data_IF_955298931015
#
_entry.id   IF_955298931015
#
_cell.length_a   1.000
_cell.length_b   1.000
_cell.length_c   1.000
_cell.angle_alpha   90.00
_cell.angle_beta   90.00
_cell.angle_gamma   90.00
#
_symmetry.space_group_name_H-M   'P 1'
#
loop_
_entity.id
_entity.type
_entity.pdbx_description
1 polymer ?
#
# COMPACT_ATOMS: atom_id res chain seq x y z
N UNK A 1 15.06 -23.51 0.98
CA UNK A 1 15.06 -22.24 -0.15
C UNK A 1 13.90 -21.51 0.37
N UNK A 2 14.11 -20.73 -0.70
CA UNK A 2 13.19 -19.35 0.10
C UNK A 2 12.69 -19.30 -0.88
N UNK A 3 10.84 -19.35 -0.60
CA UNK A 3 10.02 -19.20 -1.45
C UNK A 3 9.93 -17.19 -1.19
N UNK A 4 10.47 -16.68 -2.03
CA UNK A 4 10.60 -15.30 -2.81
C UNK A 4 8.90 -14.56 -2.25
N UNK A 5 9.11 -14.27 -1.35
CA UNK A 5 7.96 -13.67 -0.76
C UNK A 5 8.18 -12.00 -1.06
N UNK A 6 7.19 -11.69 -1.91
CA UNK A 6 7.12 -10.21 -2.56
C UNK A 6 7.06 -9.34 -1.32
N UNK A 7 8.50 -9.41 -0.15
CA UNK A 7 7.93 -8.30 0.92
C UNK A 7 8.60 -6.52 0.55
N UNK A 8 7.72 -5.61 0.94
CA UNK A 8 8.67 -4.21 0.26
C UNK A 8 8.12 -3.66 1.61
N UNK A 9 9.11 -3.12 2.20
CA UNK A 9 9.55 -2.02 3.15
C UNK A 9 9.78 -0.64 2.89
N UNK A 10 8.66 -0.14 3.92
CA UNK A 10 8.45 1.59 3.38
C UNK A 10 8.69 2.38 4.75
N UNK A 11 9.14 3.03 5.00
CA UNK A 11 9.41 4.30 5.89
C UNK A 11 9.26 5.46 5.51
N UNK A 12 8.42 6.16 6.45
CA UNK A 12 7.67 7.51 6.47
C UNK A 12 8.47 8.05 8.00
N UNK A 13 8.08 9.14 7.48
CA UNK A 13 8.20 10.07 8.60
C UNK A 13 7.47 9.69 9.88
N UNK A 14 6.31 8.94 9.54
CA UNK A 14 5.27 8.69 10.70
C UNK A 14 5.34 7.12 10.86
N UNK A 15 5.52 6.54 10.29
CA UNK A 15 5.12 4.99 9.69
C UNK A 15 6.31 4.39 9.33
N UNK A 16 6.22 3.17 9.91
CA UNK A 16 7.65 1.94 9.59
C UNK A 16 6.26 1.02 8.85
N UNK A 17 6.40 0.72 7.97
CA UNK A 17 5.44 -0.26 7.05
C UNK A 17 5.87 -1.16 6.16
N UNK A 18 5.13 -2.59 6.22
CA UNK A 18 5.82 -3.56 5.67
C UNK A 18 4.80 -4.37 4.46
N UNK A 19 4.90 -4.48 3.39
CA UNK A 19 4.14 -4.55 2.21
C UNK A 19 4.16 -5.70 1.67
N UNK A 20 3.23 -6.83 1.93
CA UNK A 20 3.75 -8.32 1.45
C UNK A 20 2.44 -8.63 0.43
N UNK A 21 2.39 -8.97 -0.50
CA UNK A 21 1.44 -9.81 -2.13
C UNK A 21 1.01 -10.78 -1.37
N UNK A 22 0.28 -11.46 -1.12
CA UNK A 22 -0.62 -13.11 -1.48
C UNK A 22 -0.84 -13.08 -2.56
N UNK A 23 -0.41 -12.93 -3.41
CA UNK A 23 -1.02 -13.57 -4.63
C UNK A 23 0.15 -14.37 -5.07
N UNK A 24 -0.13 -15.01 -6.15
CA UNK A 24 0.83 -15.78 -6.77
C UNK A 24 1.71 -15.12 -8.33
N UNK A 25 2.59 -15.49 -8.52
CA UNK A 25 3.44 -15.32 -9.71
C UNK A 25 2.91 -14.81 -10.90
N UNK A 26 2.64 -13.80 -11.45
CA UNK A 26 2.29 -13.41 -12.83
C UNK A 26 0.69 -12.92 -12.77
N UNK A 27 0.12 -12.68 -11.84
CA UNK A 27 -1.01 -11.80 -11.70
C UNK A 27 -0.65 -10.65 -12.18
N UNK A 28 -1.64 -9.61 -12.47
CA UNK A 28 -1.20 -8.55 -13.17
C UNK A 28 -2.09 -7.38 -12.08
N UNK A 29 -2.95 -7.90 -10.67
CA UNK A 29 -3.65 -7.02 -9.82
C UNK A 29 -3.58 -8.30 -9.16
N UNK A 30 -3.59 -7.96 -7.91
CA UNK A 30 -3.93 -8.73 -6.33
C UNK A 30 -4.77 -7.85 -5.72
N UNK A 31 -5.66 -8.56 -5.40
CA UNK A 31 -6.47 -8.20 -4.08
C UNK A 31 -6.69 -8.76 -2.63
N UNK A 32 -4.89 -9.09 -2.52
CA UNK A 32 -4.56 -9.62 -1.23
C UNK A 32 -3.10 -9.48 -0.69
N UNK A 33 -3.40 -7.93 -0.86
CA UNK A 33 -2.10 -7.18 -0.36
C UNK A 33 -2.27 -7.19 1.19
N UNK A 34 -1.22 -7.48 1.77
CA UNK A 34 -1.18 -7.24 3.18
C UNK A 34 -0.39 -6.31 3.81
N UNK A 35 -0.77 -5.43 4.67
CA UNK A 35 0.40 -4.29 5.58
C UNK A 35 0.34 -4.15 6.75
N UNK A 36 1.38 -4.52 7.41
CA UNK A 36 1.77 -4.29 8.88
C UNK A 36 2.47 -3.58 8.95
N UNK A 37 2.78 -2.82 10.26
CA UNK A 37 3.85 -2.27 10.79
C UNK A 37 3.32 -1.48 12.41
N UNK A 38 3.71 -0.17 12.06
CA UNK A 38 3.31 0.55 13.40
C UNK A 38 3.46 1.96 12.97
N UNK A 39 2.59 2.63 13.66
CA UNK A 39 3.19 4.33 13.96
C UNK A 39 4.26 4.51 14.77
N UNK A 40 5.61 5.37 14.59
CA UNK A 40 6.73 5.54 14.50
C UNK A 40 6.47 6.24 16.12
N UNK A 41 5.70 7.18 16.17
CA UNK A 41 5.58 7.67 17.08
C UNK A 41 4.67 7.18 18.53
N UNK A 42 3.87 6.66 18.06
CA UNK A 42 2.57 6.05 19.89
C UNK A 42 3.22 4.55 19.80
N UNK A 43 3.53 4.08 18.42
CA UNK A 43 3.91 2.85 18.31
C UNK A 43 2.74 1.39 18.16
N UNK A 44 1.64 2.67 17.81
CA UNK A 44 0.45 1.52 17.76
C UNK A 44 0.46 0.66 15.99
N UNK A 45 0.35 -0.63 16.93
CA UNK A 45 0.44 -1.20 15.24
C UNK A 45 -0.64 -1.14 14.65
N UNK A 46 -0.60 -1.52 13.55
CA UNK A 46 -1.24 -1.32 11.64
C UNK A 46 -0.92 -2.74 10.73
N UNK A 47 -2.70 -3.16 10.62
CA UNK A 47 -2.49 -4.07 9.96
C UNK A 47 -3.78 -4.01 9.45
N UNK A 48 -3.84 -3.87 7.79
CA UNK A 48 -4.91 -3.80 6.57
C UNK A 48 -4.36 -4.97 6.20
N UNK A 49 -5.15 -5.25 5.29
CA UNK A 49 -5.54 -5.85 4.06
C UNK A 49 -5.66 -4.73 2.46
N UNK A 50 -5.13 -4.56 1.56
CA UNK A 50 -5.96 -3.97 0.25
C UNK A 50 -5.34 -5.02 -1.00
N UNK A 51 -5.54 -4.06 -1.59
CA UNK A 51 -5.26 -4.84 -2.80
C UNK A 51 -4.10 -3.58 -4.20
N UNK A 52 -3.58 -4.07 -4.98
CA UNK A 52 -2.81 -3.26 -6.15
C UNK A 52 -3.90 -2.03 -6.89
N UNK A 53 -3.47 -1.29 -7.35
CA UNK A 53 -3.90 0.43 -7.68
C UNK A 53 -3.63 0.37 -9.14
N UNK A 54 -4.10 0.91 -10.15
CA UNK A 54 -3.99 1.14 -11.28
C UNK A 54 -4.53 1.71 -11.97
N UNK A 55 -3.85 2.70 -13.06
CA UNK A 55 -4.89 3.19 -13.89
C UNK A 55 -5.80 2.43 -14.69
N UNK A 56 -7.22 2.68 -15.50
CA UNK A 56 -7.83 2.18 -15.96
C UNK A 56 -7.91 2.36 -17.53
N UNK A 57 -7.53 1.33 -18.85
CA UNK A 57 -7.54 1.22 -19.79
C UNK A 57 -8.78 1.86 -20.54
N UNK A 58 -8.82 2.02 -21.41
CA UNK A 58 -10.09 2.63 -22.91
C UNK A 58 -11.22 1.43 -22.57
N UNK A 59 -10.69 0.31 -22.30
CA UNK A 59 -11.61 -1.15 -22.34
C UNK A 59 -11.91 -2.03 -20.85
N UNK A 60 -11.31 -0.84 -19.97
CA UNK A 60 -11.92 -0.72 -18.12
C UNK A 60 -10.99 -2.04 -17.63
N UNK A 61 -9.96 -2.58 -18.51
CA UNK A 61 -8.78 -3.60 -17.43
C UNK A 61 -7.80 -2.62 -16.99
N UNK A 62 -6.97 -3.16 -15.83
CA UNK A 62 -6.14 -2.53 -15.47
C UNK A 62 -4.84 -2.30 -16.28
N UNK A 63 -4.32 -1.24 -16.30
CA UNK A 63 -3.16 -0.58 -16.79
C UNK A 63 -1.86 -0.43 -16.27
N UNK A 64 -1.81 0.75 -16.41
CA UNK A 64 -0.69 1.16 -15.27
C UNK A 64 -0.21 0.99 -13.95
N UNK A 65 0.39 0.32 -13.22
CA UNK A 65 0.92 0.46 -12.24
C UNK A 65 1.04 1.61 -10.95
N UNK A 66 0.16 1.94 -10.38
CA UNK A 66 0.10 3.56 -9.78
C UNK A 66 0.91 3.05 -7.97
N UNK A 67 0.52 1.35 -7.44
CA UNK A 67 0.72 1.72 -6.12
C UNK A 67 -0.42 0.55 -5.47
N UNK A 68 -0.43 0.83 -3.94
CA UNK A 68 -1.17 0.03 -3.45
C UNK A 68 -2.74 0.54 -2.92
N UNK A 69 -3.63 0.59 -2.38
CA UNK A 69 -4.57 0.97 -1.75
C UNK A 69 -4.98 -0.51 -0.28
N UNK A 70 -5.15 0.29 0.57
CA UNK A 70 -5.77 -0.17 1.79
C UNK A 70 -6.70 0.39 2.45
N UNK A 71 -7.43 -0.14 2.70
CA UNK A 71 -9.16 0.14 3.27
C UNK A 71 -8.83 -0.20 5.23
N UNK A 72 -9.01 0.86 5.90
CA UNK A 72 -10.00 0.81 6.91
C UNK A 72 -10.82 1.94 7.62
N UNK A 73 -12.82 1.71 7.32
CA UNK A 73 -13.39 2.07 7.53
C UNK A 73 -13.46 2.83 7.06
N UNK A 74 -13.39 4.20 7.04
CA UNK A 74 -13.72 5.37 6.35
C UNK A 74 -12.55 5.90 5.87
N UNK A 75 -11.41 5.29 6.11
CA UNK A 75 -9.73 5.74 5.62
C UNK A 75 -9.17 5.19 4.70
N UNK A 76 -8.68 5.35 3.61
CA UNK A 76 -7.97 4.99 2.29
C UNK A 76 -6.36 5.25 2.30
N UNK A 77 -5.84 4.20 2.41
CA UNK A 77 -4.09 4.64 2.43
C UNK A 77 -4.05 4.24 1.23
N UNK A 78 -3.23 5.46 0.97
CA UNK A 78 -2.25 5.17 -0.56
C UNK A 78 -1.30 5.04 -0.78
N UNK A 79 -0.49 3.99 -0.93
CA UNK A 79 0.48 3.87 -1.06
C UNK A 79 1.33 4.10 -2.29
N UNK A 80 1.70 5.02 -2.77
CA UNK A 80 2.21 5.07 -4.35
C UNK A 80 3.48 4.42 -4.73
N UNK A 81 3.37 4.16 -6.11
CA UNK A 81 5.39 3.53 -6.03
C UNK A 81 6.39 4.12 -6.03
N UNK A 82 6.31 4.85 -5.48
CA UNK A 82 7.50 6.46 -5.52
C UNK A 82 7.37 6.47 -4.09
N UNK A 83 6.83 5.73 -3.58
CA UNK A 83 7.01 5.84 -1.83
C UNK A 83 5.90 6.66 -1.04
N UNK A 84 5.39 7.76 -1.73
CA UNK A 84 4.41 8.42 -1.12
C UNK A 84 3.45 7.93 -0.36
N UNK A 85 3.15 8.21 0.84
CA UNK A 85 1.97 7.80 1.36
C UNK A 85 0.97 8.65 2.03
N UNK A 86 -0.21 8.52 1.30
CA UNK A 86 -1.68 9.54 1.33
C UNK A 86 -2.38 8.69 2.11
N UNK A 87 -3.23 9.13 2.90
CA UNK A 87 -4.42 8.58 4.08
C UNK A 87 -5.55 9.85 4.06
N UNK A 88 -6.66 9.34 3.21
CA UNK A 88 -7.74 9.89 2.60
C UNK A 88 -9.30 9.71 3.56
N UNK A 89 -9.60 10.61 4.29
CA UNK A 89 -10.75 9.64 5.03
C UNK A 89 -11.84 10.32 3.93
N UNK A 90 -12.72 9.47 3.82
CA UNK A 90 -14.06 9.66 2.63
C UNK A 90 -13.43 9.44 1.40
N UNK A 91 -14.08 10.86 0.47
CA UNK A 91 -13.97 10.97 -0.65
C UNK A 91 -12.79 12.30 -0.76
N UNK A 92 -12.48 12.74 0.26
CA UNK A 92 -11.52 13.78 -0.40
C UNK A 92 -10.66 14.52 0.81
N UNK A 93 -10.92 13.94 1.80
CA UNK A 93 -10.42 14.81 3.07
C UNK A 93 -9.08 14.20 3.28
N UNK A 94 -7.81 14.75 2.98
CA UNK A 94 -6.98 14.14 2.92
C UNK A 94 -6.22 14.26 4.71
N UNK A 95 -5.85 13.20 5.37
CA UNK A 95 -5.37 13.54 6.48
C UNK A 95 -4.15 13.51 6.89
N UNK A 96 -3.14 12.51 5.99
CA UNK A 96 -1.65 12.64 5.86
C UNK A 96 -1.36 12.37 4.49
N UNK A 97 0.01 12.71 4.27
CA UNK A 97 0.80 12.94 3.09
C UNK A 97 2.08 13.07 3.41
N UNK A 98 2.88 11.69 3.18
CA UNK A 98 4.12 11.91 3.19
C UNK A 98 5.30 11.15 2.56
N UNK A 99 6.18 11.93 2.64
CA UNK A 99 6.93 10.99 1.23
C UNK A 99 7.62 9.75 1.83
N UNK A 100 7.66 8.43 1.81
CA UNK A 100 8.65 8.11 2.32
C UNK A 100 9.74 7.14 1.28
N UNK A 101 10.25 6.23 1.58
CA UNK A 101 11.66 5.59 1.07
C UNK A 101 11.20 3.69 1.14
N UNK A 102 11.51 3.62 -0.27
CA UNK A 102 11.12 1.75 0.10
C UNK A 102 12.79 1.25 0.82
N UNK A 103 12.61 0.31 1.20
CA UNK A 103 13.91 -0.47 1.93
C UNK A 103 13.74 -1.64 1.26
N UNK A 104 14.76 -2.32 1.10
CA UNK A 104 15.09 -3.70 0.99
C UNK A 104 15.04 -4.42 1.72
#
# INVERSE_FOLDING_TARGET
MNVSVSAAELVTGTYHLEIESKCGEGNVTCESILMTGQNKHSGEPVTLTGETWHTVCADGSPCRFLGYRFFDGELTYFIHQSGLLEVIAGDRDLKLSEQGEWRD
#
